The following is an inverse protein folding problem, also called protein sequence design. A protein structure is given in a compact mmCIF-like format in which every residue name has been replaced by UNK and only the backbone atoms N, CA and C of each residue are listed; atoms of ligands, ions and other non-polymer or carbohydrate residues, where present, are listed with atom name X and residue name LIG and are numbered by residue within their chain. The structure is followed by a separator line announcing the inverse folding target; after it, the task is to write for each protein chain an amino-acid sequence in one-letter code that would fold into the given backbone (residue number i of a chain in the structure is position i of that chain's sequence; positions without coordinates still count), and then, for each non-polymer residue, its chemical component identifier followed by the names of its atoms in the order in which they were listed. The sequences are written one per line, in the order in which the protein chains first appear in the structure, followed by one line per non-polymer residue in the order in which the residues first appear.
data_IF_733925160131
#
_entry.id   IF_733925160131
#
_cell.length_a   1.000
_cell.length_b   1.000
_cell.length_c   1.000
_cell.angle_alpha   90.00
_cell.angle_beta   90.00
_cell.angle_gamma   90.00
#
_symmetry.space_group_name_H-M   'P 1'
#
loop_
_entity.id
_entity.type
_entity.pdbx_description
1 polymer ?
#
# COMPACT_ATOMS: atom_id res chain seq x y z
N UNK A 1 -22.99 -15.97 -1.95
CA UNK A 1 -22.34 -15.06 -0.75
C UNK A 1 -21.31 -14.54 -1.48
N UNK A 2 -21.12 -13.24 -1.86
CA UNK A 2 -20.20 -12.44 -2.81
C UNK A 2 -19.04 -11.90 -2.09
N UNK A 3 -18.04 -12.49 -2.13
CA UNK A 3 -16.78 -11.82 -1.59
C UNK A 3 -15.85 -11.01 -2.11
N UNK A 4 -15.73 -10.17 -1.48
CA UNK A 4 -14.68 -8.96 -2.03
C UNK A 4 -13.45 -8.66 -0.82
N UNK A 5 -12.49 -8.95 -1.68
CA UNK A 5 -10.98 -7.79 -1.57
C UNK A 5 -11.14 -6.45 -1.09
N UNK A 6 -10.93 -6.36 0.47
CA UNK A 6 -11.41 -4.79 1.25
C UNK A 6 -10.22 -4.41 1.96
N UNK A 7 -9.70 -3.48 1.63
CA UNK A 7 -8.83 -2.87 2.45
C UNK A 7 -8.53 -1.58 3.27
N UNK A 8 -8.02 -1.34 4.75
CA UNK A 8 -7.65 -0.19 5.01
C UNK A 8 -6.14 0.39 4.82
N UNK A 9 -6.02 1.56 4.48
CA UNK A 9 -5.09 2.45 4.13
C UNK A 9 -4.73 3.44 4.48
N UNK A 10 -3.17 4.03 4.93
CA UNK A 10 -2.98 5.47 5.45
C UNK A 10 -2.70 6.19 3.90
N UNK A 11 -2.46 6.89 3.70
CA UNK A 11 -2.67 8.32 2.50
C UNK A 11 -1.41 8.95 2.30
N UNK A 12 -0.77 9.45 1.88
CA UNK A 12 0.22 10.67 1.94
C UNK A 12 -0.85 11.86 1.38
N UNK A 13 -0.55 13.00 1.89
CA UNK A 13 -0.81 14.21 1.18
C UNK A 13 -0.94 14.25 -0.18
N UNK A 14 -1.99 15.68 -0.81
CA UNK A 14 -1.76 15.76 -2.17
C UNK A 14 -0.30 15.60 -3.03
N UNK A 15 0.29 16.56 -2.01
CA UNK A 15 1.77 17.36 -2.95
C UNK A 15 3.02 15.64 -2.47
N UNK A 16 2.66 15.45 -1.37
CA UNK A 16 3.66 13.68 -1.41
C UNK A 16 3.44 12.78 -2.37
N UNK A 17 1.69 12.69 -2.87
CA UNK A 17 1.30 11.73 -3.51
C UNK A 17 1.65 11.98 -4.78
N UNK A 18 1.55 13.52 -5.67
CA UNK A 18 2.11 13.68 -6.62
C UNK A 18 3.72 13.34 -6.75
N UNK A 19 4.46 14.12 -5.39
CA UNK A 19 6.10 13.60 -5.73
C UNK A 19 6.24 11.80 -5.73
N UNK A 20 5.27 11.01 -4.97
CA UNK A 20 5.58 9.09 -5.03
C UNK A 20 5.39 8.72 -6.76
N UNK A 21 4.28 9.78 -7.19
CA UNK A 21 4.14 9.48 -8.95
C UNK A 21 5.03 9.78 -9.82
N UNK A 22 5.56 11.01 -9.74
CA UNK A 22 6.95 10.94 -10.14
C UNK A 22 7.79 10.28 -9.99
N UNK A 23 8.38 9.59 -8.88
CA UNK A 23 9.24 8.58 -8.72
C UNK A 23 9.02 7.18 -9.24
N UNK A 24 8.07 7.37 -9.36
CA UNK A 24 7.50 5.72 -9.22
C UNK A 24 7.65 5.67 -10.62
N UNK A 25 7.39 6.86 -11.84
CA UNK A 25 7.44 6.60 -12.72
C UNK A 25 9.14 6.29 -13.22
N UNK A 26 9.79 7.69 -12.75
CA UNK A 26 11.04 7.61 -12.97
C UNK A 26 11.66 6.31 -12.93
N UNK A 27 11.60 5.37 -12.03
CA UNK A 27 12.07 4.03 -11.57
C UNK A 27 11.84 3.05 -12.84
N UNK A 28 10.05 3.32 -13.25
CA UNK A 28 10.19 2.27 -14.38
C UNK A 28 10.08 2.81 -15.68
N UNK A 29 10.90 3.87 -16.00
CA UNK A 29 11.01 4.54 -17.54
C UNK A 29 11.67 3.34 -17.60
N UNK A 30 11.22 3.02 -19.18
CA UNK A 30 12.19 2.17 -20.22
C UNK A 30 12.27 0.71 -20.11
N UNK A 31 11.17 0.21 -18.89
CA UNK A 31 10.62 -1.21 -18.77
C UNK A 31 9.56 -1.10 -18.91
N UNK A 32 9.00 -2.52 -18.85
CA UNK A 32 7.47 -2.88 -19.19
C UNK A 32 6.71 -2.93 -17.77
N UNK A 33 6.02 -2.00 -17.73
CA UNK A 33 5.36 -1.69 -16.11
C UNK A 33 4.14 -3.20 -16.06
N UNK A 34 4.30 -3.34 -14.76
CA UNK A 34 2.79 -4.44 -14.60
C UNK A 34 2.05 -3.12 -14.44
N UNK A 35 2.61 -2.59 -12.92
CA UNK A 35 2.03 -1.28 -12.51
C UNK A 35 2.85 -0.64 -11.95
N UNK A 36 2.46 0.94 -11.94
CA UNK A 36 2.58 1.57 -11.70
C UNK A 36 2.10 2.83 -11.17
N UNK A 37 2.34 4.03 -9.70
CA UNK A 37 1.42 5.01 -9.25
C UNK A 37 0.77 5.63 -10.42
N UNK A 38 -1.00 5.93 -10.10
CA UNK A 38 -1.73 7.26 -10.55
C UNK A 38 -2.69 7.32 -10.06
N UNK A 39 -3.62 7.42 -11.03
CA UNK A 39 -4.68 7.78 -10.60
C UNK A 39 -5.64 6.40 -9.83
N UNK A 40 -5.35 5.43 -10.80
CA UNK A 40 -5.88 4.17 -10.24
C UNK A 40 -5.10 3.42 -9.00
N UNK A 41 -4.22 3.67 -9.05
CA UNK A 41 -3.03 3.00 -8.15
C UNK A 41 -2.45 4.09 -7.47
N UNK A 42 -3.43 4.75 -6.55
CA UNK A 42 -2.67 5.78 -5.59
C UNK A 42 -1.52 5.29 -4.05
N UNK A 43 -0.30 6.33 -3.87
CA UNK A 43 0.14 5.92 -3.25
C UNK A 43 -0.43 5.28 -1.69
N UNK A 44 0.20 4.42 -1.16
CA UNK A 44 -0.84 3.86 0.35
C UNK A 44 0.03 3.19 1.24
N UNK A 45 0.33 2.98 2.37
CA UNK A 45 0.61 2.14 3.04
C UNK A 45 -0.32 1.01 3.65
N UNK A 46 -0.16 -0.07 3.67
CA UNK A 46 -1.28 -1.24 4.09
C UNK A 46 -1.48 -0.82 5.22
N UNK A 47 -2.56 -0.96 6.08
CA UNK A 47 -3.13 -1.74 7.66
C UNK A 47 -3.85 -2.82 7.57
N UNK A 48 -4.66 -2.86 6.58
CA UNK A 48 -5.53 -4.22 6.51
C UNK A 48 -5.82 -4.10 5.25
N UNK A 49 -5.14 -5.85 4.87
CA UNK A 49 -6.03 -6.44 3.47
C UNK A 49 -6.80 -7.29 3.35
N UNK A 50 -7.94 -7.95 3.23
CA UNK A 50 -9.02 -9.23 3.83
C UNK A 50 -9.74 -9.41 2.64
N UNK A 51 -9.80 -10.68 2.58
CA UNK A 51 -11.18 -10.89 2.18
C UNK A 51 -12.53 -11.29 3.09
N UNK A 52 -13.49 -10.62 3.05
CA UNK A 52 -14.83 -10.74 3.66
C UNK A 52 -16.28 -10.65 2.57
N UNK A 53 -17.43 -10.84 3.03
CA UNK A 53 -18.46 -10.91 2.59
C UNK A 53 -18.46 -9.49 2.08
N UNK A 54 -19.66 -9.34 1.34
CA UNK A 54 -20.01 -7.86 0.56
C UNK A 54 -20.43 -6.71 1.93
N UNK A 55 -21.40 -7.60 2.54
CA UNK A 55 -22.34 -6.80 4.11
C UNK A 55 -21.07 -6.65 5.39
N UNK A 56 -20.56 -7.16 5.28
CA UNK A 56 -19.16 -6.98 5.91
C UNK A 56 -18.27 -5.69 6.14
N UNK A 57 -18.05 -5.31 5.16
CA UNK A 57 -17.22 -4.11 4.74
C UNK A 57 -17.75 -2.56 5.56
N UNK A 58 -19.21 -2.76 5.82
CA UNK A 58 -19.80 -1.53 6.14
C UNK A 58 -19.26 -1.49 7.76
N UNK A 59 -18.84 -2.97 8.43
CA UNK A 59 -17.76 -2.85 9.85
C UNK A 59 -16.64 -2.52 9.52
N UNK A 60 -16.28 -2.20 8.42
CA UNK A 60 -14.32 -2.41 8.53
C UNK A 60 -14.45 -1.02 8.26
N UNK A 61 -15.57 -0.23 7.56
CA UNK A 61 -15.54 1.46 7.04
C UNK A 61 -16.04 2.10 8.62
N UNK A 62 -17.42 1.95 9.21
CA UNK A 62 -17.11 2.45 10.80
C UNK A 62 -15.99 1.92 11.52
N UNK A 63 -15.21 0.96 11.66
CA UNK A 63 -13.84 1.11 12.31
C UNK A 63 -12.72 1.95 12.13
N UNK A 64 -13.07 2.20 10.53
CA UNK A 64 -12.12 3.60 10.59
C UNK A 64 -12.35 4.83 10.25
N UNK A 65 -13.81 4.99 10.75
CA UNK A 65 -14.56 5.63 11.37
C UNK A 65 -13.75 7.38 12.14
N UNK A 66 -13.47 6.58 13.33
CA UNK A 66 -12.61 7.41 14.49
C UNK A 66 -11.45 8.17 14.11
N UNK A 67 -10.81 7.59 13.00
CA UNK A 67 -9.56 7.96 12.68
C UNK A 67 -9.43 8.78 11.09
N UNK A 68 -10.74 8.52 10.85
CA UNK A 68 -10.72 9.51 9.64
C UNK A 68 -10.45 10.99 10.04
N UNK A 69 -9.42 11.90 9.29
CA UNK A 69 -8.71 13.03 9.31
C UNK A 69 -7.41 12.78 10.52
N UNK A 70 -7.51 12.00 11.04
CA UNK A 70 -5.86 11.82 12.11
C UNK A 70 -4.71 11.49 11.05
N UNK A 71 -3.51 12.45 11.35
CA UNK A 71 -2.77 12.53 10.76
C UNK A 71 -1.41 11.46 11.59
N UNK A 72 -1.19 10.71 10.52
CA UNK A 72 -0.23 9.41 11.37
C UNK A 72 1.21 9.69 10.60
N UNK A 73 2.24 9.86 11.19
CA UNK A 73 3.76 10.30 10.67
C UNK A 73 4.32 8.51 10.93
N UNK A 74 4.93 8.63 9.36
CA UNK A 74 5.64 6.94 9.62
C UNK A 74 7.16 7.81 8.39
N UNK A 75 7.86 7.12 8.94
CA UNK A 75 9.31 7.43 8.82
C UNK A 75 10.06 6.55 7.57
N UNK A 76 10.07 6.73 6.47
CA UNK A 76 10.73 6.30 5.12
C UNK A 76 12.21 6.03 5.63
N UNK A 77 13.16 4.82 5.58
CA UNK A 77 14.39 4.66 5.34
C UNK A 77 14.98 3.90 4.57
N UNK A 78 14.79 3.76 3.12
CA UNK A 78 14.92 4.09 2.02
C UNK A 78 14.12 3.47 0.79
N UNK A 79 14.46 2.95 -0.06
CA UNK A 79 14.05 2.05 -1.53
C UNK A 79 14.18 0.75 -1.32
N UNK A 80 13.26 0.01 -1.52
CA UNK A 80 13.01 -1.37 -1.31
C UNK A 80 12.71 -1.80 -2.83
N UNK A 81 14.00 -3.05 -2.98
CA UNK A 81 13.36 -3.77 -4.42
C UNK A 81 13.35 -4.94 -4.15
N UNK A 82 12.84 -5.65 -4.38
CA UNK A 82 12.22 -7.64 -4.49
C UNK A 82 12.28 -7.86 -5.28
N UNK A 83 12.55 -9.28 -5.88
CA UNK A 83 11.96 -10.37 -6.95
C UNK A 83 10.64 -10.49 -6.16
N UNK A 84 9.48 -10.57 -6.97
CA UNK A 84 8.19 -11.11 -7.07
C UNK A 84 8.30 -12.69 -7.70
N UNK A 85 8.64 -13.72 -6.98
CA UNK A 85 8.48 -14.82 -7.65
C UNK A 85 6.82 -14.92 -8.16
N UNK A 86 6.64 -15.67 -9.38
CA UNK A 86 5.17 -16.28 -9.60
C UNK A 86 4.79 -17.14 -8.60
N UNK A 87 3.31 -16.85 -8.98
CA UNK A 87 2.62 -17.16 -7.65
C UNK A 87 2.05 -16.86 -6.58
N UNK A 88 2.89 -15.27 -6.97
CA UNK A 88 2.20 -14.56 -5.75
C UNK A 88 0.60 -14.22 -6.19
N UNK A 89 0.25 -13.66 -4.75
CA UNK A 89 -0.81 -13.54 -4.99
C UNK A 89 -1.67 -12.49 -5.72
N UNK A 90 -1.23 -10.90 -5.94
CA UNK A 90 -0.70 -9.64 -6.55
C UNK A 90 -0.42 -9.67 -7.60
N UNK A 91 0.83 -10.49 -8.21
CA UNK A 91 1.57 -10.79 -9.20
C UNK A 91 1.38 -12.01 -9.70
N UNK A 92 0.87 -13.00 -10.17
CA UNK A 92 0.94 -13.90 -10.38
C UNK A 92 2.08 -14.42 -11.22
N UNK A 93 2.42 -13.53 -12.14
CA UNK A 93 3.60 -14.21 -13.44
C UNK A 93 5.09 -13.89 -13.08
N UNK A 94 4.67 -12.95 -11.67
CA UNK A 94 6.07 -12.87 -11.28
C UNK A 94 6.60 -11.73 -11.74
N UNK A 95 7.49 -10.79 -11.13
CA UNK A 95 8.19 -9.24 -11.92
C UNK A 95 9.36 -9.40 -10.78
N UNK A 96 9.28 -8.07 -11.23
CA UNK A 96 10.31 -6.83 -10.24
C UNK A 96 9.51 -6.10 -9.14
N UNK A 97 9.28 -5.85 -7.86
CA UNK A 97 8.90 -5.38 -6.94
C UNK A 97 9.73 -4.04 -6.62
N UNK A 98 9.66 -2.80 -6.78
CA UNK A 98 9.76 -1.37 -5.60
C UNK A 98 8.86 -0.57 -5.05
N UNK A 99 9.71 -0.07 -4.29
CA UNK A 99 9.30 0.71 -2.67
C UNK A 99 10.12 1.67 -1.97
N UNK A 100 9.11 2.07 -1.17
CA UNK A 100 10.28 2.77 0.00
C UNK A 100 9.83 1.53 0.57
N UNK A 101 10.60 1.78 2.19
CA UNK A 101 10.62 0.89 3.15
C UNK A 101 10.13 2.49 4.53
N UNK A 102 9.07 1.64 5.34
CA UNK A 102 9.03 2.48 6.77
C UNK A 102 9.12 1.95 7.49
N UNK A 103 9.83 2.29 9.10
CA UNK A 103 9.94 1.96 10.14
C UNK A 103 8.65 1.25 10.77
N UNK A 104 8.42 0.20 10.99
CA UNK A 104 7.46 -0.05 11.83
C UNK A 104 7.29 0.41 13.33
N UNK A 105 6.55 1.20 13.31
CA UNK A 105 6.48 2.33 14.85
C UNK A 105 5.36 1.60 15.68
N UNK A 106 5.58 1.58 16.96
CA UNK A 106 4.68 1.30 17.60
C UNK A 106 3.13 1.69 17.59
N UNK A 107 3.12 3.35 16.98
CA UNK A 107 1.66 3.84 16.54
C UNK A 107 0.86 2.77 15.25
N UNK A 108 2.03 2.67 14.07
CA UNK A 108 1.74 1.74 12.98
C UNK A 108 1.11 0.45 13.44
N UNK A 109 1.61 -0.11 14.45
CA UNK A 109 1.71 -1.64 14.65
C UNK A 109 0.55 -1.74 15.57
N UNK A 110 0.15 -0.63 16.42
CA UNK A 110 -1.30 -0.89 17.48
C UNK A 110 -2.49 -0.92 16.87
N UNK A 111 -2.16 0.46 15.23
CA UNK A 111 -3.17 0.57 14.22
C UNK A 111 -3.58 -0.99 13.51
N UNK A 112 -2.67 -1.79 13.23
CA UNK A 112 -2.81 -3.06 12.31
C UNK A 112 -3.22 -3.88 13.16
N UNK A 113 -2.80 -4.01 14.89
CA UNK A 113 -3.26 -5.03 15.30
C UNK A 113 -5.23 -4.33 15.63
N UNK A 114 -5.32 -3.22 15.50
CA UNK A 114 -6.32 -3.28 16.08
C UNK A 114 -7.71 -3.70 15.04
N UNK A 115 -7.15 -3.61 13.30
CA UNK A 115 -7.40 -4.04 12.00
C UNK A 115 -7.93 -5.64 12.11
N UNK A 116 -6.68 -5.93 12.85
CA UNK A 116 -6.54 -7.34 12.75
C UNK A 116 -7.30 -7.98 13.55
N UNK A 117 -7.81 -7.40 14.82
CA UNK A 117 -9.06 -7.95 15.69
C UNK A 117 -10.38 -8.08 14.67
N UNK A 118 -10.85 -7.36 14.11
CA UNK A 118 -11.65 -7.55 13.28
C UNK A 118 -12.30 -9.12 12.94
N UNK A 119 -11.31 -9.84 12.86
CA UNK A 119 -11.90 -11.25 12.67
C UNK A 119 -11.98 -11.74 10.96
N UNK A 120 -11.33 -10.70 10.18
CA UNK A 120 -11.86 -10.91 8.91
C UNK A 120 -10.71 -12.21 8.41
N UNK A 121 -10.86 -12.83 7.61
CA UNK A 121 -9.56 -13.62 6.65
C UNK A 121 -8.58 -12.81 6.18
N UNK A 122 -7.36 -12.50 6.48
CA UNK A 122 -6.20 -11.78 5.93
C UNK A 122 -5.74 -12.04 4.37
N UNK A 123 -5.65 -11.15 3.87
CA UNK A 123 -4.79 -11.46 2.50
C UNK A 123 -3.13 -11.38 2.61
N UNK A 124 -2.33 -12.05 1.84
CA UNK A 124 -1.29 -11.85 1.60
C UNK A 124 -0.77 -12.68 3.13
N UNK A 125 0.52 -11.44 3.54
CA UNK A 125 1.39 -11.55 4.62
C UNK A 125 0.92 -10.97 5.39
N UNK A 126 -0.29 -10.43 5.81
CA UNK A 126 -0.08 -9.28 6.41
C UNK A 126 -0.52 -9.56 8.25
N UNK A 127 -0.96 -10.80 8.40
CA UNK A 127 -1.21 -11.22 9.65
C UNK A 127 -0.14 -11.98 10.14
N UNK A 128 1.00 -12.15 9.43
CA UNK A 128 2.32 -13.01 9.20
C UNK A 128 3.59 -12.11 10.09
N UNK A 129 3.98 -11.24 9.35
CA UNK A 129 4.94 -10.92 9.43
C UNK A 129 4.61 -8.86 8.81
N UNK A 130 3.77 -8.17 9.91
CA UNK A 130 3.75 -6.41 9.66
C UNK A 130 4.55 -5.63 9.44
N UNK A 131 5.05 -5.25 7.59
CA UNK A 131 6.08 -4.40 7.64
C UNK A 131 6.21 -2.98 6.39
N UNK A 132 5.04 -1.91 7.04
CA UNK A 132 4.85 -0.95 6.33
C UNK A 132 5.62 -0.73 5.66
N UNK A 133 5.20 -0.17 4.11
CA UNK A 133 6.05 0.05 2.90
C UNK A 133 5.07 0.96 2.09
N UNK A 134 5.12 1.82 1.33
CA UNK A 134 4.87 2.21 -0.46
C UNK A 134 4.90 1.46 -0.98
N UNK A 135 4.34 1.20 -1.70
CA UNK A 135 4.49 0.15 -3.39
C UNK A 135 4.49 1.19 -3.96
N UNK A 136 5.61 1.57 -5.18
CA UNK A 136 5.81 2.01 -5.97
C UNK A 136 5.47 2.03 -7.13
N UNK A 137 5.93 0.81 -7.11
CA UNK A 137 5.46 -0.18 -8.92
C UNK A 137 6.61 -1.04 -8.78
N UNK A 138 5.73 -2.09 -10.10
CA UNK A 138 6.00 -3.24 -10.62
C UNK A 138 6.43 -3.61 -11.78
N UNK A 139 7.43 -4.26 -12.21
CA UNK A 139 7.82 -4.45 -13.65
C UNK A 139 8.17 -5.94 -14.30
N UNK A 140 8.13 -6.31 -14.95
CA UNK A 140 7.94 -7.51 -15.49
C UNK A 140 9.72 -7.67 -15.80
N UNK A 141 10.84 -6.46 -15.63
CA UNK A 141 12.01 -6.70 -15.60
C UNK A 141 12.55 -5.94 -14.55
N UNK A 142 13.99 -6.19 -14.40
CA UNK A 142 14.77 -4.81 -13.00
C UNK A 142 14.28 -4.08 -13.41
N UNK A 143 13.94 -3.06 -12.49
CA UNK A 143 13.70 -1.65 -12.95
C UNK A 143 14.98 -0.53 -12.50
N UNK A 144 14.76 0.36 -13.07
CA UNK A 144 16.28 1.25 -12.59
C UNK A 144 16.25 1.73 -11.60
N UNK A 145 17.73 2.28 -11.06
CA UNK A 145 18.18 3.33 -9.67
C UNK A 145 17.52 4.53 -10.42
N UNK A 146 16.32 5.25 -9.71
CA UNK A 146 16.42 6.63 -9.21
C UNK A 146 17.66 7.29 -8.85
N UNK A 147 17.68 8.80 -9.12
CA UNK A 147 19.04 9.55 -8.82
C UNK A 147 18.13 9.46 -7.06
N UNK A 148 19.17 9.37 -5.92
CA UNK A 148 19.05 9.56 -4.80
C UNK A 148 18.17 10.56 -4.23
N UNK A 149 18.42 11.78 -4.68
CA UNK A 149 18.15 13.06 -4.22
C UNK A 149 16.41 13.20 -4.48
N UNK A 150 16.08 11.89 -5.45
CA UNK A 150 14.85 12.37 -5.22
C UNK A 150 13.90 11.56 -4.49
N UNK A 151 14.84 10.55 -3.31
CA UNK A 151 13.90 9.37 -2.87
C UNK A 151 13.48 10.24 -1.56
N UNK A 152 12.31 10.63 -0.95
CA UNK A 152 11.52 10.96 0.45
C UNK A 152 12.52 10.81 1.34
N UNK A 153 13.31 11.66 2.05
CA UNK A 153 14.04 11.04 2.99
C UNK A 153 13.05 11.56 4.37
N UNK A 154 12.79 10.84 5.15
CA UNK A 154 12.39 11.52 6.64
C UNK A 154 10.77 11.20 6.94
N UNK A 155 10.01 12.29 7.32
CA UNK A 155 8.55 11.51 8.00
C UNK A 155 7.55 12.03 7.11
N UNK A 156 7.25 11.39 6.25
CA UNK A 156 5.33 11.35 5.96
C UNK A 156 4.18 11.49 6.60
N UNK A 157 3.32 12.50 6.36
CA UNK A 157 2.29 12.13 6.76
C UNK A 157 1.01 11.61 6.06
N UNK A 158 0.51 10.40 7.02
CA UNK A 158 -0.53 10.18 6.02
C UNK A 158 -1.84 10.26 7.18
N UNK A 159 -2.96 9.89 6.29
CA UNK A 159 -4.12 10.28 6.40
C UNK A 159 -5.50 8.69 6.26
N UNK A 160 -5.74 8.40 7.30
CA UNK A 160 -6.32 7.13 6.90
C UNK A 160 -7.57 6.98 5.64
N UNK A 161 -7.63 6.00 4.82
CA UNK A 161 -8.80 5.63 3.69
C UNK A 161 -9.26 4.32 4.26
N UNK A 162 -10.26 3.74 3.47
CA UNK A 162 -10.56 2.53 3.27
C UNK A 162 -11.17 2.57 1.75
N UNK A 163 -11.29 1.20 1.29
CA UNK A 163 -11.73 0.83 -0.01
C UNK A 163 -11.27 -0.67 -0.71
N UNK A 164 -12.12 -0.84 -1.67
CA UNK A 164 -11.77 -2.32 -2.56
C UNK A 164 -10.73 -2.44 -2.91
N UNK A 165 -10.01 -3.38 -2.90
CA UNK A 165 -8.73 -3.75 -3.41
C UNK A 165 -8.56 -3.80 -4.67
N UNK A 166 -8.02 -3.50 -6.02
CA UNK A 166 -7.71 -3.73 -7.58
C UNK A 166 -6.96 -4.61 -7.42
N UNK A 167 -6.48 -4.82 -8.57
CA UNK A 167 -5.58 -5.64 -9.17
C UNK A 167 -4.36 -5.03 -8.35
N UNK A 168 -2.78 -5.90 -8.52
CA UNK A 168 -1.62 -5.34 -7.95
C UNK A 168 -1.67 -5.23 -6.53
N UNK A 169 -2.69 -5.09 -5.29
CA UNK A 169 -3.04 -4.44 -4.17
C UNK A 169 -3.13 -3.26 -4.34
N UNK A 170 -3.88 -2.34 -5.44
CA UNK A 170 -4.06 -0.87 -5.54
C UNK A 170 -5.60 -0.23 -5.04
N UNK A 171 -6.09 0.71 -4.81
CA UNK A 171 -7.05 0.81 -4.57
C UNK A 171 -7.80 2.09 -5.33
N UNK A 172 -8.35 1.85 -6.43
CA UNK A 172 -8.65 2.54 -7.51
C UNK A 172 -9.87 3.73 -6.66
N UNK A 173 -11.02 2.87 -6.19
CA UNK A 173 -12.02 3.67 -5.28
C UNK A 173 -11.69 3.69 -3.74
N UNK A 174 -10.91 4.84 -3.52
CA UNK A 174 -10.69 4.67 -2.26
C UNK A 174 -11.70 5.86 -1.68
N UNK A 175 -12.25 5.45 -0.45
CA UNK A 175 -13.09 6.28 0.58
C UNK A 175 -12.13 7.03 1.65
N UNK A 176 -12.27 8.08 1.47
CA UNK A 176 -12.04 9.26 2.68
C UNK A 176 -12.72 9.00 3.71
#
# INVERSE_FOLDING_TARGET
MIYVAYGVVLRPDAQTSRSLVELSHAIGDGHEPLMLLGEKAPPHVSVLHVDCAEDQTAGIVAATAPHRGRTIPAKVIGLLYAVIPPGDYYVPTGGYYFGLELIRSPELDALHQEFLLLGHTPLGLVDQDYRPHITLGVTAAPPSQPPFSKVPAGVVQLTMASGPIGPFGTFPDLLE
#
